data_IF_617337725748
#
_entry.id   IF_617337725748
#
_cell.length_a   1.000
_cell.length_b   1.000
_cell.length_c   1.000
_cell.angle_alpha   90.00
_cell.angle_beta   90.00
_cell.angle_gamma   90.00
#
_symmetry.space_group_name_H-M   'P 1'
#
loop_
_entity.id
_entity.type
_entity.pdbx_description
1 polymer ?
#
# COMPACT_ATOMS: atom_id res chain seq x y z
N UNK A 1 6.60 -21.97 -6.16
CA UNK A 1 7.44 -20.88 -6.14
C UNK A 1 8.66 -20.36 -5.51
N UNK A 2 9.72 -19.57 -5.67
CA UNK A 2 10.58 -19.50 -4.64
C UNK A 2 10.52 -19.36 -3.02
N UNK A 3 11.14 -20.26 -2.61
CA UNK A 3 11.74 -19.91 -1.14
C UNK A 3 11.46 -18.77 -0.68
N UNK A 4 10.64 -17.92 -0.43
CA UNK A 4 10.90 -16.60 0.30
C UNK A 4 11.52 -16.18 1.39
N UNK A 5 11.90 -17.58 2.19
CA UNK A 5 12.13 -17.02 3.40
C UNK A 5 13.64 -16.75 3.49
N UNK A 6 14.75 -16.87 2.79
CA UNK A 6 15.85 -16.39 2.55
C UNK A 6 16.19 -14.70 2.00
N UNK A 7 15.61 -14.53 0.37
CA UNK A 7 15.41 -13.24 0.57
C UNK A 7 14.36 -12.50 1.90
N UNK A 8 13.49 -12.50 2.01
CA UNK A 8 12.99 -11.83 2.94
C UNK A 8 13.98 -11.84 4.22
N UNK A 9 14.81 -12.80 4.95
CA UNK A 9 15.94 -13.03 5.64
C UNK A 9 16.94 -11.21 5.02
N UNK A 10 17.51 -11.55 4.37
CA UNK A 10 18.40 -10.55 3.33
C UNK A 10 17.81 -9.39 3.51
N UNK A 11 16.50 -9.16 3.04
CA UNK A 11 15.85 -8.19 2.86
C UNK A 11 15.74 -6.93 4.34
N UNK A 12 15.23 -7.88 5.68
CA UNK A 12 15.08 -7.33 6.91
C UNK A 12 16.12 -7.47 7.25
N UNK A 13 17.72 -8.10 7.14
CA UNK A 13 19.01 -7.40 7.80
C UNK A 13 19.50 -6.22 7.08
N UNK A 14 18.76 -5.58 5.75
CA UNK A 14 19.73 -4.83 4.76
C UNK A 14 18.65 -3.62 5.36
N UNK A 15 17.61 -3.69 5.36
CA UNK A 15 16.80 -2.59 5.99
C UNK A 15 16.41 -1.84 7.41
N UNK A 16 16.97 -2.96 8.43
CA UNK A 16 17.05 -2.96 9.54
C UNK A 16 15.60 -1.60 9.84
N UNK A 17 15.85 -0.67 10.87
CA UNK A 17 15.38 0.57 11.08
C UNK A 17 15.42 1.65 10.07
N UNK A 18 16.04 1.30 8.88
CA UNK A 18 15.45 2.22 7.78
C UNK A 18 14.08 3.19 7.97
N UNK A 19 13.58 3.93 6.72
CA UNK A 19 12.39 4.16 6.81
C UNK A 19 12.42 3.85 5.48
N UNK A 20 11.35 2.67 5.03
CA UNK A 20 10.98 2.43 3.75
C UNK A 20 10.00 3.28 3.16
N UNK A 21 10.50 3.38 1.63
CA UNK A 21 9.85 4.36 0.90
C UNK A 21 8.91 3.57 -0.33
N UNK A 22 7.54 3.64 -0.60
CA UNK A 22 6.84 2.98 -1.79
C UNK A 22 6.19 4.13 -2.27
N UNK A 23 5.45 3.28 -3.53
CA UNK A 23 4.63 4.41 -4.43
C UNK A 23 2.93 3.60 -4.17
N UNK A 24 2.18 4.14 -3.27
CA UNK A 24 0.97 3.36 -2.63
C UNK A 24 1.23 2.40 -1.82
N UNK A 25 2.23 2.86 -0.61
CA UNK A 25 3.13 2.58 0.04
C UNK A 25 1.71 0.80 1.33
N UNK A 26 0.84 0.97 1.28
CA UNK A 26 -0.25 0.36 1.62
C UNK A 26 0.19 -1.22 1.41
N UNK A 27 -0.22 -1.38 -0.11
CA UNK A 27 -0.03 -2.39 -0.93
C UNK A 27 1.04 -3.16 -0.20
N UNK A 28 2.67 -2.22 -0.41
CA UNK A 28 3.83 -3.08 -0.55
C UNK A 28 3.85 -3.88 0.95
N UNK A 29 3.23 -2.69 1.50
CA UNK A 29 3.84 -3.15 3.45
C UNK A 29 2.91 -3.76 3.85
N UNK A 30 1.68 -4.66 3.63
CA UNK A 30 0.86 -5.05 4.03
C UNK A 30 0.96 -6.81 3.71
N UNK A 31 1.81 -6.82 2.50
CA UNK A 31 2.70 -7.95 1.43
C UNK A 31 3.99 -8.06 2.71
N UNK A 32 4.40 -7.08 3.11
CA UNK A 32 5.92 -7.51 3.76
C UNK A 32 5.34 -8.01 5.16
N UNK A 33 4.43 -7.12 5.80
CA UNK A 33 3.86 -7.71 7.13
C UNK A 33 2.96 -9.12 7.04
N UNK A 34 2.76 -9.92 6.35
CA UNK A 34 2.19 -11.04 6.06
C UNK A 34 3.13 -11.75 5.80
N UNK A 35 4.43 -11.11 5.41
CA UNK A 35 5.59 -12.42 4.75
C UNK A 35 6.21 -12.39 6.22
N UNK A 36 6.42 -11.63 6.74
CA UNK A 36 7.11 -10.96 8.56
C UNK A 36 6.63 -12.05 9.42
N UNK A 37 5.06 -11.63 9.44
CA UNK A 37 4.20 -13.04 10.31
C UNK A 37 4.36 -14.50 9.78
N UNK A 38 4.25 -14.43 8.75
CA UNK A 38 4.46 -16.08 7.98
C UNK A 38 6.01 -16.82 8.40
N UNK A 39 6.70 -15.56 8.39
CA UNK A 39 8.16 -16.60 8.86
C UNK A 39 8.34 -15.86 10.26
N UNK A 40 7.65 -15.70 11.02
CA UNK A 40 8.30 -15.39 12.49
C UNK A 40 9.48 -13.90 12.82
N UNK A 41 9.47 -13.54 11.64
CA UNK A 41 10.47 -12.17 11.81
C UNK A 41 10.04 -11.29 12.72
N UNK A 42 11.00 -10.08 13.32
CA UNK A 42 10.94 -9.03 14.45
C UNK A 42 10.01 -7.94 13.41
N UNK A 43 8.99 -6.91 13.69
CA UNK A 43 8.75 -6.06 12.75
C UNK A 43 9.70 -4.77 13.21
N UNK A 44 10.27 -4.25 12.54
CA UNK A 44 11.46 -3.20 12.75
C UNK A 44 10.49 -1.81 12.90
N UNK A 45 10.97 -1.04 13.66
CA UNK A 45 10.33 0.37 13.94
C UNK A 45 10.20 1.33 12.77
N UNK A 46 10.76 0.60 11.62
CA UNK A 46 10.57 1.41 10.38
C UNK A 46 9.13 2.10 10.07
N UNK A 47 9.53 3.57 9.62
CA UNK A 47 8.70 4.58 9.06
C UNK A 47 8.28 4.28 7.48
N UNK A 48 7.04 3.98 7.64
CA UNK A 48 6.38 3.89 6.01
C UNK A 48 6.32 5.37 5.53
N UNK A 49 6.92 5.76 4.48
CA UNK A 49 6.49 6.85 3.49
C UNK A 49 6.17 6.67 2.26
N UNK A 50 4.99 7.40 1.86
CA UNK A 50 4.58 6.68 0.54
C UNK A 50 4.96 7.96 -0.49
N UNK A 51 5.51 8.00 -1.74
CA UNK A 51 5.83 8.83 -2.61
C UNK A 51 4.40 9.65 -3.18
N UNK A 52 2.95 8.78 -3.57
CA UNK A 52 1.95 9.06 -4.06
C UNK A 52 1.48 9.97 -2.89
N UNK A 53 1.43 9.80 -1.83
CA UNK A 53 0.83 10.86 -0.80
C UNK A 53 1.64 11.91 -0.63
N UNK A 54 3.09 12.14 -0.92
CA UNK A 54 3.89 13.02 -0.99
C UNK A 54 3.77 13.65 -1.97
N UNK A 55 3.38 12.97 -3.35
CA UNK A 55 3.26 13.89 -5.01
C UNK A 55 1.80 14.72 -4.79
N UNK A 56 1.01 14.16 -4.04
CA UNK A 56 -0.91 14.85 -3.72
C UNK A 56 -0.33 16.08 -3.01
N UNK A 57 0.09 15.57 -2.01
CA UNK A 57 0.48 16.68 -0.71
C UNK A 57 0.78 17.96 -1.36
N UNK A 58 1.82 17.55 -2.13
CA UNK A 58 2.94 18.89 -2.72
C UNK A 58 2.17 19.09 -3.66
N UNK A 59 1.62 19.02 -4.57
CA UNK A 59 0.80 19.53 -5.72
C UNK A 59 -0.86 20.00 -5.41
N UNK A 60 -1.44 19.99 -4.58
CA UNK A 60 -2.69 20.53 -4.19
C UNK A 60 -2.13 21.88 -3.06
N UNK A 61 -0.47 21.67 -2.88
CA UNK A 61 -0.31 22.82 -1.51
C UNK A 61 0.31 23.58 -2.75
N UNK A 62 0.77 23.70 -4.20
CA UNK A 62 1.19 24.41 -5.13
C UNK A 62 0.39 25.08 -6.05
N UNK A 63 -0.51 24.13 -6.30
CA UNK A 63 -1.58 24.50 -7.52
C UNK A 63 -2.17 25.92 -7.20
N UNK A 64 -2.65 26.04 -5.86
CA UNK A 64 -2.76 27.50 -5.94
C UNK A 64 -1.81 28.91 -5.56
N UNK A 65 -0.86 28.12 -5.85
CA UNK A 65 -0.32 29.76 -5.62
C UNK A 65 1.07 29.48 -6.31
N UNK A 66 1.37 29.05 -8.05
CA UNK A 66 2.44 28.79 -8.30
C UNK A 66 1.79 28.56 -9.85
N UNK A 67 2.55 28.62 -11.11
CA UNK A 67 2.55 28.59 -12.20
C UNK A 67 3.00 26.78 -12.59
N UNK A 68 3.01 26.19 -11.29
CA UNK A 68 3.34 24.70 -11.66
C UNK A 68 2.23 23.76 -12.04
N UNK A 69 2.02 23.21 -13.57
CA UNK A 69 1.22 22.34 -13.70
C UNK A 69 1.05 21.18 -13.13
N UNK A 70 0.12 20.74 -12.63
CA UNK A 70 0.38 19.92 -11.66
C UNK A 70 0.17 18.33 -12.71
N UNK A 71 0.80 16.75 -12.33
CA UNK A 71 0.33 16.26 -13.75
C UNK A 71 -0.91 15.45 -13.66
N UNK A 72 -1.65 15.03 -14.77
CA UNK A 72 -2.77 14.39 -14.56
C UNK A 72 -3.35 13.74 -13.22
N UNK A 73 -2.70 12.51 -13.45
CA UNK A 73 -3.00 12.18 -12.42
C UNK A 73 -1.53 11.41 -11.69
N UNK A 74 -1.50 11.33 -10.32
CA UNK A 74 -0.46 10.37 -9.71
C UNK A 74 -0.24 9.14 -9.78
N UNK A 75 -0.26 8.41 -10.76
CA UNK A 75 0.25 6.73 -11.01
C UNK A 75 2.00 7.09 -10.96
N UNK A 76 2.65 6.20 -10.75
CA UNK A 76 4.44 6.17 -10.84
C UNK A 76 4.62 6.49 -12.13
N UNK A 77 4.28 6.01 -13.53
CA UNK A 77 4.28 6.11 -14.54
C UNK A 77 4.22 7.79 -15.21
N UNK A 78 2.90 7.93 -14.20
CA UNK A 78 3.30 9.88 -15.22
C UNK A 78 3.51 10.90 -14.28
N UNK A 79 4.22 10.64 -13.05
CA UNK A 79 5.38 11.00 -12.05
C UNK A 79 6.24 11.34 -12.60
N UNK A 80 7.13 9.61 -13.35
CA UNK A 80 8.35 9.49 -14.26
C UNK A 80 8.44 10.46 -15.08
N UNK A 81 6.79 10.46 -15.80
CA UNK A 81 7.14 10.89 -17.01
C UNK A 81 7.06 12.56 -16.82
N UNK A 82 6.62 12.94 -16.05
CA UNK A 82 6.70 14.38 -15.35
C UNK A 82 7.79 14.98 -14.92
N UNK A 83 8.76 14.00 -14.24
CA UNK A 83 9.45 14.48 -13.53
C UNK A 83 10.99 13.94 -14.89
N UNK A 84 10.50 13.52 -16.21
CA UNK A 84 11.82 13.07 -17.28
C UNK A 84 12.60 11.88 -16.57
N UNK A 85 11.95 11.39 -15.58
CA UNK A 85 12.65 10.17 -15.08
C UNK A 85 12.48 8.81 -16.27
N UNK A 86 13.32 7.73 -16.88
CA UNK A 86 13.49 6.33 -17.32
C UNK A 86 12.95 5.84 -16.15
N UNK A 87 12.01 4.94 -16.98
CA UNK A 87 10.89 3.86 -16.58
C UNK A 87 10.23 2.68 -16.98
N UNK A 88 11.46 1.61 -17.15
CA UNK A 88 10.49 0.06 -17.70
C UNK A 88 9.33 -0.05 -16.65
N UNK A 89 8.55 0.10 -17.13
CA UNK A 89 7.47 -0.77 -16.36
C UNK A 89 7.52 -2.04 -15.95
N UNK A 90 6.82 -2.24 -14.95
CA UNK A 90 6.73 -3.99 -14.41
C UNK A 90 7.80 -4.70 -14.16
N UNK A 91 9.04 -3.99 -13.69
CA UNK A 91 10.30 -4.40 -13.00
C UNK A 91 10.35 -3.67 -11.98
N UNK A 92 9.95 -4.66 -10.74
CA UNK A 92 10.29 -4.26 -9.64
C UNK A 92 11.07 -3.44 -8.86
N UNK A 93 12.82 -3.49 -9.23
CA UNK A 93 13.45 -2.68 -9.13
C UNK A 93 13.56 -1.57 -9.41
N UNK A 94 13.20 -1.30 -10.43
CA UNK A 94 12.97 0.07 -11.55
C UNK A 94 11.63 0.80 -11.09
N UNK A 95 10.70 -0.04 -10.54
CA UNK A 95 9.12 0.34 -9.84
C UNK A 95 9.93 1.24 -8.31
N UNK A 96 10.60 0.69 -7.64
CA UNK A 96 11.48 0.91 -6.29
C UNK A 96 12.32 2.25 -6.40
N UNK A 97 13.40 2.13 -7.50
CA UNK A 97 14.22 3.29 -8.14
C UNK A 97 13.21 4.63 -8.25
N UNK A 98 12.35 4.59 -9.21
CA UNK A 98 11.72 5.84 -9.82
C UNK A 98 10.53 6.13 -8.34
N UNK A 99 10.39 5.21 -7.87
CA UNK A 99 9.71 5.70 -6.51
C UNK A 99 10.46 6.53 -5.38
N UNK A 100 11.83 6.34 -5.31
CA UNK A 100 12.76 6.94 -4.44
C UNK A 100 12.94 7.99 -5.31
N UNK A 101 13.32 7.90 -6.39
CA UNK A 101 13.36 9.28 -7.71
C UNK A 101 12.79 10.15 -7.45
N UNK A 102 11.00 10.20 -7.59
CA UNK A 102 9.79 10.99 -7.23
C UNK A 102 10.31 11.27 -5.83
N UNK A 103 10.26 10.73 -5.16
CA UNK A 103 10.04 10.88 -3.85
C UNK A 103 11.46 12.04 -3.51
N UNK A 104 12.51 12.20 -4.12
CA UNK A 104 13.83 13.27 -3.63
C UNK A 104 13.62 14.06 -4.28
N UNK A 105 12.92 13.87 -5.64
CA UNK A 105 12.85 15.38 -6.37
C UNK A 105 11.44 16.30 -5.96
N UNK A 106 10.67 15.69 -5.40
CA UNK A 106 9.61 16.09 -4.61
C UNK A 106 9.86 17.06 -3.51
N UNK A 107 11.06 16.32 -2.91
CA UNK A 107 11.43 16.96 -0.82
C UNK A 107 12.34 18.00 -1.49
N UNK A 108 13.20 18.09 -3.38
CA UNK A 108 14.21 18.90 -2.95
C UNK A 108 13.32 20.24 -3.39
N UNK A 109 12.21 20.20 -4.38
CA UNK A 109 11.33 21.24 -4.49
C UNK A 109 10.65 21.99 -3.17
N UNK A 110 10.64 21.29 -2.47
CA UNK A 110 9.95 21.89 -0.72
C UNK A 110 11.34 22.89 -0.52
N UNK A 111 10.99 23.94 0.04
CA UNK A 111 11.65 25.15 0.94
C UNK A 111 12.35 24.18 1.57
N UNK A 112 13.79 24.29 1.79
CA UNK A 112 14.65 23.68 2.91
C UNK A 112 14.17 23.65 3.80
N UNK A 113 14.21 24.61 5.08
CA UNK A 113 13.20 25.05 5.91
C UNK A 113 12.33 24.23 6.74
N UNK A 114 11.37 23.44 5.74
CA UNK A 114 10.02 22.92 5.95
C UNK A 114 10.04 21.11 5.19
N UNK A 115 11.57 20.70 4.61
CA UNK A 115 11.59 19.17 3.98
C UNK A 115 10.75 18.41 5.18
N UNK A 116 11.60 18.42 6.86
CA UNK A 116 11.67 17.53 7.08
C UNK A 116 10.13 17.57 7.95
N UNK A 117 9.40 18.45 8.12
CA UNK A 117 7.76 18.61 8.60
C UNK A 117 6.80 18.24 7.41
N UNK A 118 6.91 18.76 6.33
CA UNK A 118 6.01 18.40 5.04
C UNK A 118 6.49 16.85 4.32
N UNK A 119 7.60 16.47 4.65
CA UNK A 119 7.44 14.99 4.66
C UNK A 119 7.21 14.09 5.42
N UNK A 120 6.96 14.27 6.73
CA UNK A 120 6.33 13.68 7.90
C UNK A 120 4.99 13.73 7.80
N UNK A 121 4.25 15.10 7.34
CA UNK A 121 2.98 15.22 7.58
C UNK A 121 2.27 14.86 6.14
N UNK A 122 3.34 14.84 5.09
CA UNK A 122 2.61 14.37 3.31
C UNK A 122 3.04 13.30 3.38
N UNK A 123 3.82 12.43 3.36
CA UNK A 123 4.18 11.30 3.26
C UNK A 123 4.37 9.99 4.46
N UNK A 124 4.16 10.31 5.72
CA UNK A 124 4.18 9.60 6.30
C UNK A 124 2.78 8.77 6.59
N UNK A 125 2.59 7.40 6.36
CA UNK A 125 1.78 6.91 6.48
C UNK A 125 1.14 5.94 7.96
N UNK A 126 2.27 5.18 8.23
CA UNK A 126 2.57 4.83 9.71
C UNK A 126 3.97 4.27 10.48
N UNK A 127 3.98 3.47 11.26
CA UNK A 127 5.15 2.52 11.62
C UNK A 127 4.59 1.00 11.57
N UNK A 128 5.65 0.58 10.69
CA UNK A 128 6.01 -1.23 10.83
C UNK A 128 5.37 -1.71 12.14
N UNK A 129 5.98 -1.15 13.39
CA UNK A 129 5.42 -1.33 15.02
C UNK A 129 4.14 -1.23 15.31
N UNK A 130 3.56 0.09 13.86
CA UNK A 130 1.93 0.08 14.59
C UNK A 130 0.54 -1.20 13.80
N UNK A 131 1.36 -2.15 13.41
CA UNK A 131 0.83 -3.34 12.92
C UNK A 131 0.82 -4.48 14.15
N UNK A 132 -0.51 -4.95 14.64
CA UNK A 132 -0.34 -6.29 15.27
C UNK A 132 0.04 -7.59 15.38
N UNK A 133 0.29 -7.56 16.67
CA UNK A 133 0.23 -9.30 16.69
C UNK A 133 -0.10 -10.32 15.27
N UNK A 134 0.26 -11.20 15.19
CA UNK A 134 -0.90 -11.98 14.02
C UNK A 134 -1.90 -12.39 15.03
N UNK A 135 -2.23 -12.84 15.96
CA UNK A 135 -3.31 -13.11 16.62
C UNK A 135 -4.25 -12.50 16.65
N UNK A 136 -3.96 -10.93 16.55
CA UNK A 136 -4.70 -9.95 16.23
C UNK A 136 -5.63 -9.72 14.77
N UNK A 137 -5.48 -10.83 14.08
CA UNK A 137 -5.36 -10.65 12.66
C UNK A 137 -6.20 -11.86 12.55
N UNK A 138 -7.07 -12.58 13.59
CA UNK A 138 -7.94 -13.63 13.56
C UNK A 138 -8.80 -13.40 12.14
N UNK A 139 -9.33 -14.14 11.53
CA UNK A 139 -10.63 -14.24 10.42
C UNK A 139 -11.85 -14.63 11.37
N UNK A 140 -12.62 -13.74 11.20
CA UNK A 140 -14.18 -13.82 12.08
C UNK A 140 -14.29 -15.60 11.73
N UNK A 141 -15.01 -16.02 12.55
CA UNK A 141 -15.62 -17.36 12.30
C UNK A 141 -16.41 -17.64 11.04
N UNK A 142 -17.35 -16.83 10.72
CA UNK A 142 -18.52 -16.27 9.35
C UNK A 142 -17.56 -16.26 8.40
N UNK A 143 -16.19 -15.75 8.37
CA UNK A 143 -15.31 -15.59 7.42
C UNK A 143 -14.47 -16.51 6.98
N UNK A 144 -14.33 -17.32 7.73
CA UNK A 144 -13.60 -18.49 7.73
C UNK A 144 -13.35 -19.30 6.19
N UNK A 145 -14.68 -19.23 5.66
CA UNK A 145 -15.00 -20.17 3.78
C UNK A 145 -14.47 -18.52 2.70
N UNK A 146 -13.91 -17.97 3.15
CA UNK A 146 -12.61 -16.91 2.24
C UNK A 146 -11.65 -17.72 2.08
N UNK A 147 -10.82 -18.38 3.30
CA UNK A 147 -9.90 -19.57 2.79
C UNK A 147 -9.84 -20.15 1.54
N UNK A 148 -10.72 -20.82 1.76
CA UNK A 148 -11.39 -21.70 0.16
C UNK A 148 -11.09 -20.93 -1.01
N UNK A 149 -11.98 -19.85 -1.01
CA UNK A 149 -12.45 -19.07 -2.42
C UNK A 149 -11.05 -18.42 -2.71
N UNK A 150 -10.07 -18.19 -1.83
CA UNK A 150 -8.62 -18.09 -1.81
C UNK A 150 -7.61 -18.43 -2.55
N UNK A 151 -8.21 -19.64 -2.25
CA UNK A 151 -6.76 -20.97 -2.61
C UNK A 151 -7.57 -21.21 -4.23
N UNK A 152 -8.79 -21.23 -4.55
CA UNK A 152 -9.19 -21.14 -5.47
C UNK A 152 -9.38 -20.23 -6.41
N UNK A 153 -9.20 -18.93 -6.13
CA UNK A 153 -9.66 -17.65 -7.17
C UNK A 153 -10.95 -17.33 -7.68
N UNK A 154 -11.72 -18.31 -7.59
CA UNK A 154 -13.27 -18.30 -7.03
C UNK A 154 -13.91 -16.83 -6.78
N UNK A 155 -14.58 -16.36 -8.00
CA UNK A 155 -15.49 -15.02 -7.78
C UNK A 155 -16.51 -14.88 -6.31
N UNK A 156 -16.38 -14.37 -5.32
CA UNK A 156 -17.31 -14.33 -4.42
C UNK A 156 -18.39 -12.90 -4.53
N UNK A 157 -19.63 -13.06 -3.69
CA UNK A 157 -20.63 -11.72 -3.75
C UNK A 157 -20.21 -11.46 -2.49
N UNK A 158 -20.13 -10.10 -2.16
CA UNK A 158 -20.07 -9.36 -1.09
C UNK A 158 -21.03 -8.52 -0.55
N UNK A 159 -21.37 -7.82 0.13
CA UNK A 159 -22.09 -6.69 0.97
C UNK A 159 -21.09 -6.07 1.95
N UNK A 160 -21.05 -4.69 1.28
CA UNK A 160 -19.63 -3.67 1.98
C UNK A 160 -20.24 -2.67 2.51
N UNK A 161 -20.07 -2.55 3.76
CA UNK A 161 -21.08 -0.95 4.41
C UNK A 161 -20.45 -0.05 3.88
N UNK A 162 -18.94 -0.01 3.56
CA UNK A 162 -17.83 1.17 3.13
C UNK A 162 -18.19 1.52 1.96
N UNK A 163 -17.40 2.84 1.91
CA UNK A 163 -17.28 3.50 -0.17
C UNK A 163 -18.83 4.11 -0.22
N UNK A 164 -18.97 4.07 -1.60
CA UNK A 164 -19.93 4.99 -2.63
C UNK A 164 -21.22 4.14 -2.62
N UNK A 165 -20.92 3.02 -2.62
CA UNK A 165 -22.06 2.15 -3.05
C UNK A 165 -22.29 1.23 -1.75
N UNK A 166 -22.49 1.63 -0.55
CA UNK A 166 -22.89 1.33 0.74
C UNK A 166 -24.15 -0.03 0.49
N UNK A 167 -23.89 -1.38 1.26
CA UNK A 167 -24.89 -2.27 0.77
C UNK A 167 -25.43 -2.32 -0.31
N UNK A 168 -24.73 -2.75 -1.45
CA UNK A 168 -24.76 -3.11 -2.50
C UNK A 168 -23.91 -4.43 -2.80
N UNK A 169 -24.56 -5.81 -3.04
CA UNK A 169 -23.41 -6.63 -3.05
C UNK A 169 -22.66 -6.64 -4.57
N UNK A 170 -21.90 -6.82 -4.33
CA UNK A 170 -20.58 -6.56 -5.71
C UNK A 170 -19.66 -8.28 -5.85
N UNK A 171 -19.61 -8.31 -6.85
CA UNK A 171 -18.44 -9.25 -7.05
C UNK A 171 -17.62 -9.26 -7.02
N UNK A 172 -16.77 -9.99 -6.49
CA UNK A 172 -15.32 -9.88 -6.14
C UNK A 172 -14.54 -11.34 -5.94
N UNK A 173 -13.17 -10.96 -6.86
CA UNK A 173 -12.23 -12.78 -7.42
C UNK A 173 -11.37 -11.80 -5.81
N UNK A 174 -11.09 -12.56 -4.60
CA UNK A 174 -10.04 -12.63 -3.52
C UNK A 174 -8.91 -13.16 -4.02
N UNK A 175 -8.08 -12.35 -3.63
CA UNK A 175 -6.86 -12.45 -3.95
C UNK A 175 -5.69 -12.67 -2.67
N UNK A 176 -6.05 -11.66 -1.51
CA UNK A 176 -5.50 -12.24 -0.37
C UNK A 176 -6.28 -11.24 1.03
N UNK A 177 -5.96 -12.26 2.13
CA UNK A 177 -5.99 -11.38 3.27
C UNK A 177 -5.01 -10.92 3.85
N UNK A 178 -4.89 -9.57 3.95
CA UNK A 178 -4.17 -9.02 4.82
C UNK A 178 -3.60 -7.88 5.99
N UNK A 179 -3.03 -8.52 6.92
CA UNK A 179 -2.84 -7.29 8.21
C UNK A 179 -2.38 -5.92 7.85
N UNK A 180 -3.35 -4.92 8.10
CA UNK A 180 -3.10 -3.32 8.06
C UNK A 180 -2.82 -3.33 9.59
N UNK A 181 -2.96 -1.82 10.13
CA UNK A 181 -2.50 -1.30 11.33
C UNK A 181 -4.05 -1.14 12.24
N UNK A 182 -5.21 -1.27 11.03
CA UNK A 182 -6.91 -0.66 11.80
C UNK A 182 -7.20 -2.30 11.37
N UNK A 183 -6.69 -3.40 11.31
CA UNK A 183 -7.06 -4.70 11.19
C UNK A 183 -6.59 -5.72 9.89
N UNK A 184 -7.21 -6.93 9.86
CA UNK A 184 -7.53 -7.85 8.44
C UNK A 184 -8.00 -6.91 7.28
N UNK A 185 -7.75 -7.11 6.22
CA UNK A 185 -8.53 -6.92 5.40
C UNK A 185 -8.23 -7.71 4.16
N UNK A 186 -9.50 -8.06 3.04
CA UNK A 186 -9.40 -8.67 1.72
C UNK A 186 -9.39 -7.81 0.75
N UNK A 187 -8.34 -8.22 -0.12
CA UNK A 187 -7.64 -7.71 -0.98
C UNK A 187 -8.06 -8.10 -2.25
N UNK A 188 -8.64 -7.64 -2.87
CA UNK A 188 -9.09 -8.61 -4.17
C UNK A 188 -9.54 -7.63 -5.48
N UNK A 189 -10.08 -8.21 -6.83
CA UNK A 189 -10.27 -7.58 -7.69
C UNK A 189 -12.10 -7.32 -7.82
N UNK A 190 -12.52 -5.97 -7.57
CA UNK A 190 -13.75 -5.95 -7.88
C UNK A 190 -14.18 -5.94 -9.40
N UNK A 191 -15.06 -6.62 -9.50
CA UNK A 191 -15.41 -7.08 -11.03
C UNK A 191 -16.62 -6.15 -11.70
N UNK A 192 -17.15 -5.18 -10.65
CA UNK A 192 -17.97 -3.94 -11.41
C UNK A 192 -16.82 -2.59 -12.08
N UNK A 193 -15.68 -2.81 -11.77
CA UNK A 193 -14.82 -1.86 -12.42
C UNK A 193 -13.90 -1.96 -12.65
N UNK A 194 -13.24 -3.50 -12.74
CA UNK A 194 -12.10 -4.05 -12.60
C UNK A 194 -11.32 -3.75 -11.99
N UNK A 195 -11.14 -2.96 -10.76
CA UNK A 195 -9.96 -2.57 -10.09
C UNK A 195 -9.77 -2.89 -8.74
N UNK A 196 -8.50 -3.29 -8.18
CA UNK A 196 -7.76 -3.93 -7.11
C UNK A 196 -8.72 -2.85 -5.95
N UNK A 197 -9.10 -3.53 -4.57
CA UNK A 197 -9.55 -2.85 -3.79
C UNK A 197 -8.94 -3.77 -2.68
N UNK A 198 -9.23 -2.93 -1.35
CA UNK A 198 -9.21 -3.28 0.31
C UNK A 198 -10.51 -3.39 0.77
N UNK A 199 -11.39 -4.54 1.06
CA UNK A 199 -12.22 -4.73 2.33
C UNK A 199 -12.18 -4.64 3.33
N UNK A 200 -12.61 -3.95 4.91
CA UNK A 200 -12.45 -4.25 5.87
C UNK A 200 -13.26 -5.71 6.15
N UNK A 201 -12.93 -6.68 6.74
CA UNK A 201 -13.35 -7.72 6.89
C UNK A 201 -14.04 -7.93 8.40
N UNK A 202 -14.12 -6.40 8.93
CA UNK A 202 -14.94 -6.28 10.20
C UNK A 202 -16.32 -5.96 9.69
N UNK A 203 -16.48 -5.70 8.44
CA UNK A 203 -17.69 -4.66 7.92
C UNK A 203 -18.26 -5.14 6.98
N UNK A 204 -17.76 -6.35 6.31
CA UNK A 204 -18.47 -7.31 5.46
C UNK A 204 -19.55 -8.28 5.85
N UNK A 205 -21.34 -7.84 5.78
CA UNK A 205 -21.50 -8.54 6.08
C UNK A 205 -22.00 -9.88 5.82
N UNK A 206 -22.36 -10.75 6.26
CA UNK A 206 -23.24 -12.05 6.13
C UNK A 206 -24.44 -11.71 5.18
N UNK A 207 -24.72 -12.88 4.38
CA UNK A 207 -25.63 -13.12 3.48
C UNK A 207 -26.68 -13.71 4.64
#
# INVERSE_FOLDING_TARGET
>A
APNLKKPLKEFVDFYGDMPLIAHGAIFDTSFLVKALHEFHYPIALSDILDSCRLARAYFKSVAKNSEITPPENYKLSTLASYYNLRFEHHQALDDAFVALKVFAKILKELPSGERHSKMRNYAHVFKLKDFKRQESYALPKKLEILKSFLQTKTPIEIKYSGGKRKEEFRPVTPIALLPMPQGLMLYGICMLDNLNKYFQTKILLDR
#
